data_IF_364624183749
#
_entry.id   IF_364624183749
#
_cell.length_a   1.000
_cell.length_b   1.000
_cell.length_c   1.000
_cell.angle_alpha   90.00
_cell.angle_beta   90.00
_cell.angle_gamma   90.00
#
_symmetry.space_group_name_H-M   'P 1'
#
loop_
_entity.id
_entity.type
_entity.pdbx_description
1 polymer ?
#
# COMPACT_ATOMS: atom_id res chain seq x y z
N UNK A 1 -24.43 23.24 -0.29
CA UNK A 1 -23.53 24.17 -1.03
C UNK A 1 -22.07 23.89 0.06
N UNK A 2 -22.43 24.43 1.38
CA UNK A 2 -20.86 24.09 2.21
C UNK A 2 -19.88 23.00 2.19
N UNK A 3 -20.76 22.13 1.74
CA UNK A 3 -19.92 20.91 1.60
C UNK A 3 -19.27 20.42 0.14
N UNK A 4 -19.58 21.01 -1.11
CA UNK A 4 -18.93 21.12 -2.41
C UNK A 4 -17.59 22.18 -2.06
N UNK A 5 -17.84 23.19 -1.47
CA UNK A 5 -16.62 24.13 -1.11
C UNK A 5 -15.68 23.59 -0.38
N UNK A 6 -16.09 22.74 0.39
CA UNK A 6 -15.07 21.77 1.52
C UNK A 6 -14.12 20.94 0.69
N UNK A 7 -15.23 20.57 0.10
CA UNK A 7 -14.29 19.39 -0.59
C UNK A 7 -13.19 20.03 -2.27
N UNK A 8 -13.99 20.89 -2.50
CA UNK A 8 -13.27 21.78 -3.85
C UNK A 8 -11.92 22.22 -3.02
N UNK A 9 -12.22 22.62 -1.49
CA UNK A 9 -10.83 23.27 -0.98
C UNK A 9 -9.39 22.38 -0.66
N UNK A 10 -10.35 21.08 -0.25
CA UNK A 10 -9.23 19.76 -0.27
C UNK A 10 -8.90 19.53 -1.36
N UNK A 11 -9.32 19.32 -2.48
CA UNK A 11 -9.10 19.07 -3.94
C UNK A 11 -8.00 19.84 -4.53
N UNK A 12 -8.17 21.42 -4.08
CA UNK A 12 -7.05 22.38 -4.17
C UNK A 12 -5.95 22.29 -3.78
N UNK A 13 -6.09 21.71 -2.30
CA UNK A 13 -4.85 21.66 -1.51
C UNK A 13 -4.04 20.88 -2.10
N UNK A 14 -4.97 19.31 -1.85
CA UNK A 14 -4.02 18.13 -2.95
C UNK A 14 -3.69 18.49 -4.51
N UNK A 15 -3.52 19.50 -5.36
CA UNK A 15 -3.51 20.03 -6.35
C UNK A 15 -2.24 20.79 -6.52
N UNK A 16 -2.33 21.38 -5.15
CA UNK A 16 -0.83 22.32 -4.75
C UNK A 16 -0.02 21.60 -4.07
N UNK A 17 0.02 20.58 -3.30
CA UNK A 17 1.06 19.63 -3.15
C UNK A 17 1.46 18.49 -3.92
N UNK A 18 0.31 18.68 -4.82
CA UNK A 18 1.52 17.22 -6.38
C UNK A 18 2.10 18.58 -6.93
N UNK A 19 1.65 19.30 -6.70
CA UNK A 19 2.39 20.61 -8.13
C UNK A 19 4.03 20.77 -7.38
N UNK A 20 3.97 21.15 -5.95
CA UNK A 20 5.90 20.74 -5.47
C UNK A 20 6.68 19.73 -5.66
N UNK A 21 5.74 18.71 -6.29
CA UNK A 21 6.50 17.45 -6.44
C UNK A 21 7.53 17.65 -8.06
N UNK A 22 7.78 19.09 -8.37
CA UNK A 22 7.96 19.60 -9.40
C UNK A 22 9.97 18.77 -9.29
N UNK A 23 9.80 17.54 -10.23
CA UNK A 23 11.30 16.78 -10.28
C UNK A 23 12.22 17.48 -9.95
N UNK A 24 12.51 16.98 -8.33
CA UNK A 24 14.31 16.97 -7.93
C UNK A 24 14.52 15.65 -8.45
N UNK A 25 15.90 15.70 -9.39
CA UNK A 25 16.35 14.42 -9.20
C UNK A 25 17.51 14.70 -8.03
N UNK A 26 16.21 14.06 -6.65
CA UNK A 26 16.89 14.46 -5.25
C UNK A 26 17.17 12.83 -5.45
N UNK A 27 19.44 13.29 -5.25
CA UNK A 27 19.84 12.19 -4.42
C UNK A 27 19.11 12.66 -3.03
N UNK A 28 18.39 11.84 -2.31
CA UNK A 28 17.90 11.99 -1.38
C UNK A 28 19.46 11.47 -0.37
N UNK A 29 19.23 12.40 0.57
CA UNK A 29 20.16 11.41 1.70
C UNK A 29 19.40 9.88 2.20
N UNK A 30 20.55 9.31 2.07
CA UNK A 30 20.54 7.83 2.50
C UNK A 30 19.76 7.68 3.75
N UNK A 31 20.21 8.64 4.67
CA UNK A 31 19.58 8.25 5.77
C UNK A 31 18.13 8.55 5.70
N UNK A 32 17.10 9.20 4.61
CA UNK A 32 16.02 9.61 4.48
C UNK A 32 15.28 8.06 3.27
N UNK A 33 16.73 7.43 2.47
CA UNK A 33 16.00 6.51 2.29
C UNK A 33 15.83 5.30 3.25
N UNK A 34 16.91 5.31 3.82
CA UNK A 34 16.88 4.11 5.03
C UNK A 34 15.32 4.73 5.97
N UNK A 35 15.37 5.70 6.10
CA UNK A 35 13.93 5.79 7.43
C UNK A 35 12.91 5.39 6.94
N UNK A 36 13.19 5.66 5.42
CA UNK A 36 11.24 5.27 4.49
C UNK A 36 11.15 3.86 3.78
N UNK A 37 12.41 3.64 3.36
CA UNK A 37 12.40 1.81 3.64
C UNK A 37 11.35 0.91 4.41
N UNK A 38 11.40 0.97 5.48
CA UNK A 38 10.62 0.33 6.00
C UNK A 38 9.32 0.37 6.46
N UNK A 39 8.93 1.52 6.40
CA UNK A 39 7.42 2.36 6.18
C UNK A 39 6.91 2.03 4.59
N UNK A 40 7.73 2.30 3.63
CA UNK A 40 7.17 1.64 2.35
C UNK A 40 6.57 0.59 2.33
N UNK A 41 7.61 -0.52 2.58
CA UNK A 41 7.12 -2.14 3.03
C UNK A 41 6.07 -2.96 3.54
N UNK A 42 5.77 -2.17 4.43
CA UNK A 42 4.71 -1.78 5.23
C UNK A 42 3.49 -1.95 4.44
N UNK A 43 3.14 -0.78 3.62
CA UNK A 43 2.47 -0.52 2.50
C UNK A 43 2.36 -1.51 1.63
N UNK A 44 3.46 -2.04 0.98
CA UNK A 44 3.72 -2.77 -0.11
C UNK A 44 3.01 -4.56 0.13
N UNK A 45 3.13 -4.58 1.99
CA UNK A 45 2.85 -5.81 2.59
C UNK A 45 1.19 -5.65 2.65
N UNK A 46 0.78 -4.77 3.29
CA UNK A 46 -0.91 -3.89 3.61
C UNK A 46 -1.54 -4.38 1.81
N UNK A 47 -1.02 -3.53 0.73
CA UNK A 47 -1.68 -3.86 -0.57
C UNK A 47 -1.72 -5.34 -1.13
N UNK A 48 -0.47 -6.29 -0.97
CA UNK A 48 -0.43 -7.42 -1.50
C UNK A 48 -1.71 -8.20 -0.48
N UNK A 49 -1.65 -7.87 0.76
CA UNK A 49 -2.43 -8.98 1.41
C UNK A 49 -3.76 -8.30 1.15
N UNK A 50 -4.42 -7.53 0.91
CA UNK A 50 -5.82 -6.53 0.38
C UNK A 50 -5.97 -7.12 -1.20
N UNK A 51 -5.61 -7.04 -2.08
CA UNK A 51 -5.39 -7.57 -3.45
C UNK A 51 -5.53 -9.12 -3.29
N UNK A 52 -4.38 -9.74 -2.70
CA UNK A 52 -4.77 -11.57 -2.87
C UNK A 52 -6.23 -11.67 -2.09
N UNK A 53 -6.61 -11.70 -0.76
CA UNK A 53 -7.40 -10.75 -0.34
C UNK A 53 -9.17 -10.81 -1.37
N UNK A 54 -8.71 -10.00 -1.87
CA UNK A 54 -9.89 -9.56 -2.50
C UNK A 54 -10.21 -10.11 -4.15
N UNK A 55 -8.93 -10.30 -5.12
CA UNK A 55 -8.53 -10.77 -6.58
C UNK A 55 -8.52 -12.10 -6.65
N UNK A 56 -7.60 -12.65 -5.64
CA UNK A 56 -6.80 -14.17 -5.73
C UNK A 56 -5.72 -13.64 -6.43
N UNK A 57 -4.71 -12.57 -6.51
CA UNK A 57 -3.55 -12.10 -6.90
C UNK A 57 -2.78 -10.92 -6.56
N UNK A 58 -1.47 -10.49 -6.51
CA UNK A 58 -1.04 -9.20 -5.89
C UNK A 58 -0.10 -8.48 -6.64
N UNK A 59 0.68 -7.60 -6.36
CA UNK A 59 1.05 -6.42 -6.99
C UNK A 59 1.90 -7.12 -8.05
N UNK A 60 2.25 -8.30 -8.50
CA UNK A 60 2.99 -8.56 -9.85
C UNK A 60 1.88 -8.62 -10.68
N UNK A 61 0.60 -8.50 -11.12
CA UNK A 61 -0.42 -8.60 -11.71
C UNK A 61 -1.17 -7.03 -11.90
N UNK A 62 -1.23 -6.29 -10.89
CA UNK A 62 -1.23 -4.95 -11.11
C UNK A 62 -0.86 -3.87 -11.45
N UNK A 63 0.41 -4.06 -10.36
CA UNK A 63 2.19 -2.75 -10.69
C UNK A 63 3.03 -3.64 -10.89
N UNK A 64 3.11 -4.70 -11.98
CA UNK A 64 4.95 -5.24 -11.82
C UNK A 64 5.67 -4.44 -11.65
N UNK A 65 5.78 -2.75 -12.02
CA UNK A 65 6.72 -1.97 -11.69
C UNK A 65 7.08 -2.17 -10.55
N UNK A 66 6.41 -2.00 -9.34
CA UNK A 66 6.49 -1.82 -8.35
C UNK A 66 7.42 -2.86 -7.25
N UNK A 67 7.02 -4.23 -7.97
CA UNK A 67 7.75 -5.76 -7.32
C UNK A 67 9.22 -5.56 -7.69
N UNK A 68 10.05 -4.63 -8.30
CA UNK A 68 11.38 -4.21 -8.76
C UNK A 68 11.82 -5.32 -8.82
N UNK A 69 11.37 -6.04 -9.63
CA UNK A 69 12.33 -7.61 -9.82
C UNK A 69 12.47 -8.46 -8.31
N UNK A 70 11.69 -8.26 -7.29
CA UNK A 70 11.79 -9.23 -5.62
C UNK A 70 11.48 -10.56 -6.65
N UNK A 71 11.28 -11.70 -5.73
CA UNK A 71 10.64 -12.75 -5.49
C UNK A 71 9.16 -12.30 -5.21
N UNK A 72 8.19 -13.17 -6.34
CA UNK A 72 6.73 -13.15 -6.20
C UNK A 72 6.45 -13.53 -4.65
N UNK A 73 5.51 -12.96 -3.79
CA UNK A 73 4.81 -13.10 -2.88
C UNK A 73 4.79 -14.75 -2.30
N UNK A 74 5.71 -15.13 -1.57
CA UNK A 74 4.98 -16.65 -1.06
C UNK A 74 3.61 -16.71 -0.31
N UNK A 75 3.29 -14.99 0.38
CA UNK A 75 2.76 -15.02 1.63
C UNK A 75 1.05 -15.23 1.64
N UNK A 76 0.42 -15.38 0.59
CA UNK A 76 -1.35 -15.67 -0.22
C UNK A 76 -1.82 -16.28 0.63
N UNK A 77 -1.39 -16.59 1.56
CA UNK A 77 -2.00 -18.80 1.82
C UNK A 77 -2.74 -18.50 3.21
N UNK A 78 -4.04 -18.82 3.07
CA UNK A 78 -4.62 -19.13 4.08
C UNK A 78 -4.30 -19.66 5.48
N UNK A 79 -3.71 -19.05 6.12
CA UNK A 79 -3.08 -20.09 7.94
C UNK A 79 -3.58 -21.23 7.92
N UNK A 80 -2.96 -21.85 8.40
CA UNK A 80 -4.01 -22.78 9.70
C UNK A 80 -4.07 -22.82 10.87
N UNK A 81 -4.95 -21.57 11.18
CA UNK A 81 -5.06 -21.37 12.08
C UNK A 81 -5.47 -21.87 13.33
N UNK A 82 -5.85 -22.17 14.46
CA UNK A 82 -6.77 -22.68 15.39
C UNK A 82 -7.89 -21.77 15.87
N UNK A 83 -8.32 -23.02 16.09
CA UNK A 83 -10.26 -22.15 16.30
C UNK A 83 -10.19 -20.94 17.20
N UNK A 84 -9.62 -20.73 18.04
CA UNK A 84 -9.25 -19.55 18.89
C UNK A 84 -8.87 -18.29 18.63
N UNK A 85 -8.31 -18.59 17.54
CA UNK A 85 -6.93 -17.77 16.93
C UNK A 85 -8.03 -16.98 15.86
N UNK A 86 -8.68 -17.82 14.57
CA UNK A 86 -9.49 -17.63 13.75
C UNK A 86 -10.45 -16.71 14.04
N UNK A 87 -11.81 -17.13 15.48
CA UNK A 87 -12.61 -16.13 16.17
C UNK A 87 -11.60 -15.11 16.43
N UNK A 88 -10.48 -14.75 16.88
CA UNK A 88 -9.84 -13.52 16.92
C UNK A 88 -9.80 -12.46 16.12
N UNK A 89 -8.96 -13.28 15.24
CA UNK A 89 -8.74 -12.30 13.76
C UNK A 89 -9.79 -11.81 12.90
N UNK A 90 -10.83 -12.61 12.98
CA UNK A 90 -12.02 -12.70 11.96
C UNK A 90 -11.72 -13.14 10.96
N UNK A 91 -11.24 -14.36 10.23
CA UNK A 91 -10.18 -14.99 8.97
C UNK A 91 -11.80 -15.78 9.29
N UNK A 92 -12.63 -15.68 8.39
CA UNK A 92 -13.91 -17.08 8.03
C UNK A 92 -13.52 -17.58 6.85
N UNK A 93 -13.73 -19.05 7.09
CA UNK A 93 -12.87 -20.10 6.53
C UNK A 93 -14.21 -20.01 5.41
N UNK A 94 -13.35 -20.38 3.95
CA UNK A 94 -14.54 -20.54 3.20
C UNK A 94 -15.26 -22.02 3.11
#
# INVERSE_FOLDING_TARGET
MIFAYFSLLIFLSLQLLSSSCASIGSNLPKSDVDLLEFPLNLEYMEAEFFLWGSFGHGLDSFAPELADGGPSPIGATIAKLSPLIRDVIMIQSP
#
